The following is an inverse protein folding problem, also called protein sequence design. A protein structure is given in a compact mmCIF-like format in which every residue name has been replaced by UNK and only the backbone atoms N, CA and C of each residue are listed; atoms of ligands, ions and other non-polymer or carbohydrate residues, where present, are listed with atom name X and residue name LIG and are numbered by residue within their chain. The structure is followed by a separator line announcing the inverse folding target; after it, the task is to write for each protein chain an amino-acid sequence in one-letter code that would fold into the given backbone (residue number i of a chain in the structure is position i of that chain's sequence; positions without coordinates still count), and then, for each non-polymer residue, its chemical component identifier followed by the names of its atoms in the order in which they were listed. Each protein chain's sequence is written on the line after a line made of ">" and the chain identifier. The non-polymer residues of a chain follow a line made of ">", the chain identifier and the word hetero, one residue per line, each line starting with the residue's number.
data_IF_009882095539
#
_entry.id   IF_009882095539
#
_cell.length_a   1.000
_cell.length_b   1.000
_cell.length_c   1.000
_cell.angle_alpha   90.00
_cell.angle_beta   90.00
_cell.angle_gamma   90.00
#
_symmetry.space_group_name_H-M   'P 1'
#
loop_
_entity.id
_entity.type
_entity.pdbx_description
1 polymer ?
#
# COMPACT_ATOMS: atom_id res chain seq x y z
N UNK A 1 -10.29 23.20 11.63
CA UNK A 1 -9.64 22.43 12.93
C UNK A 1 -9.47 21.31 11.90
N UNK A 2 -8.20 21.17 11.24
CA UNK A 2 -8.10 20.14 10.47
C UNK A 2 -8.00 18.95 11.84
N UNK A 3 -8.51 17.69 10.87
CA UNK A 3 -9.35 16.30 11.87
C UNK A 3 -7.40 15.41 11.61
N UNK A 4 -6.88 14.87 12.45
CA UNK A 4 -5.99 14.16 12.65
C UNK A 4 -6.73 12.82 12.15
N UNK A 5 -6.05 12.55 11.42
CA UNK A 5 -6.51 11.42 10.50
C UNK A 5 -5.52 10.00 11.14
N UNK A 6 -5.44 9.30 12.28
CA UNK A 6 -4.73 8.06 12.29
C UNK A 6 -4.58 7.41 11.08
N UNK A 7 -3.66 7.57 10.24
CA UNK A 7 -3.80 6.48 9.26
C UNK A 7 -3.30 5.08 9.71
N UNK A 8 -4.22 4.05 10.31
CA UNK A 8 -4.31 2.45 10.67
C UNK A 8 -4.05 2.08 9.50
N UNK A 9 -3.94 2.19 8.39
CA UNK A 9 -3.73 1.17 6.89
C UNK A 9 -2.59 1.70 6.29
N UNK A 10 -1.55 1.94 6.74
CA UNK A 10 -0.25 1.86 5.95
C UNK A 10 0.80 1.13 6.00
N UNK A 11 0.93 0.40 4.65
CA UNK A 11 1.20 -0.73 4.43
C UNK A 11 3.31 -0.23 4.09
N UNK A 12 4.29 -0.65 4.81
CA UNK A 12 5.64 -0.40 4.62
C UNK A 12 5.91 -1.72 4.08
N UNK A 13 7.12 -1.54 3.61
CA UNK A 13 8.26 -2.67 2.66
C UNK A 13 8.94 -3.21 4.21
N UNK A 14 9.08 -4.25 5.14
CA UNK A 14 10.04 -4.52 5.94
C UNK A 14 11.33 -4.08 5.75
N UNK A 15 11.47 -4.83 4.18
CA UNK A 15 12.62 -4.83 3.82
C UNK A 15 13.50 -3.59 3.31
N UNK A 16 13.31 -2.66 3.04
CA UNK A 16 14.00 -1.12 2.47
C UNK A 16 13.08 -0.01 3.35
N UNK A 17 12.21 -0.53 3.97
CA UNK A 17 11.18 0.38 5.00
C UNK A 17 10.60 1.74 3.66
N UNK A 18 10.23 1.28 2.85
CA UNK A 18 9.48 1.98 1.60
C UNK A 18 8.19 2.09 1.41
N UNK A 19 7.56 3.05 1.76
CA UNK A 19 5.92 2.89 1.36
C UNK A 19 5.78 1.71 0.27
N UNK A 20 4.51 1.28 0.77
CA UNK A 20 3.68 0.38 -0.24
C UNK A 20 2.37 0.82 -0.59
N UNK A 21 1.49 1.38 0.44
CA UNK A 21 0.34 2.13 0.02
C UNK A 21 -0.18 2.38 1.44
N UNK A 22 -1.52 2.56 0.97
CA UNK A 22 -2.29 3.16 2.01
C UNK A 22 -3.94 3.30 1.70
N UNK A 23 -4.81 2.57 2.61
CA UNK A 23 -5.97 2.78 2.59
C UNK A 23 -6.48 4.36 2.88
N UNK A 24 -7.04 4.49 1.97
CA UNK A 24 -7.90 6.42 2.67
C UNK A 24 -9.45 6.35 3.07
N UNK A 25 -9.92 7.00 4.13
CA UNK A 25 -11.35 7.00 4.34
C UNK A 25 -12.55 6.84 3.65
N UNK A 26 -11.84 7.56 1.87
CA UNK A 26 -12.80 7.78 0.73
C UNK A 26 -12.90 5.90 0.01
N UNK A 27 -12.59 5.58 0.64
CA UNK A 27 -12.41 3.77 -0.10
C UNK A 27 -11.23 3.71 -1.07
N UNK A 28 -10.35 4.94 -1.55
CA UNK A 28 -9.59 4.01 -2.61
C UNK A 28 -8.50 3.87 -1.50
N UNK A 29 -7.46 2.79 -2.49
CA UNK A 29 -6.03 2.30 -2.24
C UNK A 29 -5.34 3.20 -3.05
N UNK A 30 -4.41 4.16 -2.14
CA UNK A 30 -3.11 4.77 -2.71
C UNK A 30 -1.99 3.91 -2.63
N UNK A 31 -1.19 3.70 -3.68
CA UNK A 31 -0.29 2.54 -4.16
C UNK A 31 0.88 3.47 -4.14
N UNK A 32 1.99 3.30 -3.74
CA UNK A 32 3.64 3.57 -3.99
C UNK A 32 3.66 3.42 -6.15
N UNK A 33 3.91 4.58 -6.57
CA UNK A 33 4.16 4.71 -7.73
C UNK A 33 5.53 4.50 -8.15
N UNK A 34 6.31 4.28 -7.34
CA UNK A 34 7.95 3.84 -7.68
C UNK A 34 7.86 1.97 -6.78
N UNK A 35 6.54 1.43 -6.94
CA UNK A 35 6.25 -0.13 -6.47
C UNK A 35 7.15 -0.55 -8.19
N UNK A 36 7.51 -1.47 -8.10
CA UNK A 36 7.88 -2.55 -9.58
C UNK A 36 6.91 -3.30 -10.36
N UNK A 37 5.68 -3.74 -9.31
CA UNK A 37 4.72 -4.89 -10.14
C UNK A 37 3.92 -4.04 -9.34
N UNK A 38 2.50 -3.89 -9.76
CA UNK A 38 0.96 -3.85 -9.06
C UNK A 38 0.15 -5.33 -10.09
N UNK A 39 -0.63 -5.55 -9.29
CA UNK A 39 -1.45 -7.01 -9.58
C UNK A 39 -2.78 -6.82 -8.91
N UNK A 40 -4.08 -7.17 -9.57
CA UNK A 40 -5.43 -7.12 -8.17
C UNK A 40 -6.05 -8.38 -9.62
N UNK A 41 -6.19 -9.28 -8.01
CA UNK A 41 -7.39 -10.36 -8.46
C UNK A 41 -8.78 -9.97 -8.09
N UNK A 42 -9.07 -9.04 -7.75
CA UNK A 42 -10.41 -8.68 -7.05
C UNK A 42 -10.61 -8.76 -5.91
N UNK A 43 -9.86 -9.22 -4.74
CA UNK A 43 -9.73 -9.83 -3.65
C UNK A 43 -8.89 -9.10 -3.06
N UNK A 44 -7.54 -8.99 -3.41
CA UNK A 44 -6.13 -8.42 -2.69
C UNK A 44 -5.29 -8.22 -3.95
N UNK A 45 -4.64 -6.96 -3.52
CA UNK A 45 -3.40 -6.18 -4.06
C UNK A 45 -2.51 -7.20 -3.57
N UNK A 46 -1.71 -7.52 -4.91
CA UNK A 46 -0.35 -8.03 -5.39
C UNK A 46 0.45 -6.82 -5.48
N UNK A 47 1.26 -6.32 -4.59
CA UNK A 47 2.45 -5.05 -5.02
C UNK A 47 3.82 -5.50 -4.78
N UNK A 48 4.48 -5.70 -5.20
CA UNK A 48 5.93 -5.59 -5.57
C UNK A 48 6.84 -4.65 -5.85
N UNK A 49 7.25 -4.36 -4.31
CA UNK A 49 8.05 -3.15 -3.64
C UNK A 49 9.28 -2.92 -4.67
N UNK A 50 9.65 -1.67 -4.50
CA UNK A 50 11.16 -1.16 -5.22
C UNK A 50 12.03 -2.78 -5.28
N UNK A 51 12.17 -2.85 -4.00
CA UNK A 51 13.61 -3.49 -3.55
C UNK A 51 13.11 -5.15 -4.25
N UNK A 52 12.10 -5.71 -4.27
CA UNK A 52 12.04 -7.06 -5.09
C UNK A 52 10.80 -8.07 -4.26
N UNK A 53 10.58 -7.29 -3.12
CA UNK A 53 9.65 -7.85 -2.13
C UNK A 53 8.24 -7.73 -2.54
N UNK A 54 7.38 -8.77 -2.39
CA UNK A 54 5.86 -8.93 -2.66
C UNK A 54 5.65 -8.81 -1.59
N UNK A 55 4.35 -8.19 -1.26
CA UNK A 55 3.60 -7.46 -0.18
C UNK A 55 1.81 -7.81 -0.93
N UNK A 56 0.99 -8.36 0.09
CA UNK A 56 -0.41 -8.64 -0.58
C UNK A 56 -0.84 -7.87 0.62
N UNK A 57 -2.19 -7.40 -0.19
CA UNK A 57 -3.33 -6.58 0.63
C UNK A 57 -4.49 -7.06 0.27
N UNK A 58 -5.41 -7.25 0.91
CA UNK A 58 -6.78 -7.66 1.12
C UNK A 58 -7.39 -6.45 1.21
N UNK A 59 -8.75 -6.28 0.01
CA UNK A 59 -9.42 -5.04 -0.05
C UNK A 59 -10.31 -5.60 0.70
#
# INVERSE_FOLDING_TARGET
>A
MEKIIEVKNKYICKKCNKFIASFKEDGYIEINPKSKKISTNGSEFKITCQCGEVHRIKI
#
